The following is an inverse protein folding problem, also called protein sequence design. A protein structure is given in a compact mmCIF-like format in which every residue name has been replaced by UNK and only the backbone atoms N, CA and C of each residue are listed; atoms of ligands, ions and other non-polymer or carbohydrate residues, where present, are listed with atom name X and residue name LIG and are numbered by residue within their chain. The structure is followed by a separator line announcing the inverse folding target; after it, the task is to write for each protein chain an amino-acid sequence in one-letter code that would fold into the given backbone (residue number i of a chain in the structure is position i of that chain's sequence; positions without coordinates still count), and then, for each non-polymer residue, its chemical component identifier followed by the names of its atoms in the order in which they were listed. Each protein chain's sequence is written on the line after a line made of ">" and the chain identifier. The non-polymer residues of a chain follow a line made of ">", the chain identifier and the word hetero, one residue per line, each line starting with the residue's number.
data_IF_765458879193
#
_entry.id   IF_765458879193
#
_cell.length_a   1.000
_cell.length_b   1.000
_cell.length_c   1.000
_cell.angle_alpha   90.00
_cell.angle_beta   90.00
_cell.angle_gamma   90.00
#
_symmetry.space_group_name_H-M   'P 1'
#
loop_
_entity.id
_entity.type
_entity.pdbx_description
1 polymer ?
#
# COMPACT_ATOMS: atom_id res chain seq x y z
N UNK A 1 32.33 13.27 7.15
CA UNK A 1 33.32 13.65 7.17
C UNK A 1 34.70 13.00 6.74
N UNK A 2 34.84 13.34 4.95
CA UNK A 2 35.82 12.68 4.83
C UNK A 2 36.28 13.40 3.06
N UNK A 3 36.93 14.47 2.94
CA UNK A 3 36.97 15.23 1.89
C UNK A 3 38.12 14.69 0.54
N UNK A 4 37.39 14.20 -0.43
CA UNK A 4 38.50 13.83 -1.99
C UNK A 4 38.84 15.10 -2.09
N UNK A 5 40.05 15.23 -2.04
CA UNK A 5 41.42 16.40 -2.83
C UNK A 5 40.97 15.75 -4.82
N UNK A 6 40.32 17.08 -4.96
CA UNK A 6 40.68 17.11 -6.82
C UNK A 6 41.96 17.22 -7.00
N UNK A 7 42.49 16.64 -7.62
CA UNK A 7 44.52 17.32 -8.18
C UNK A 7 44.03 17.32 -9.61
N UNK A 8 44.18 18.94 -9.54
CA UNK A 8 44.56 19.38 -11.36
C UNK A 8 45.82 19.90 -11.53
N UNK A 9 46.13 18.52 -12.67
CA UNK A 9 47.90 18.49 -13.00
C UNK A 9 47.83 19.98 -13.90
N UNK A 10 48.72 20.64 -14.14
CA UNK A 10 48.92 21.81 -14.95
C UNK A 10 49.71 21.22 -15.96
N UNK A 11 49.71 21.40 -17.09
CA UNK A 11 50.59 20.80 -18.71
C UNK A 11 51.38 22.55 -18.76
N UNK A 12 52.34 22.63 -18.39
CA UNK A 12 53.11 23.23 -18.89
C UNK A 12 54.28 23.20 -18.48
N UNK A 13 54.81 22.93 -20.00
CA UNK A 13 57.13 22.43 -19.75
C UNK A 13 57.34 20.83 -19.83
N UNK A 14 57.50 20.51 -20.59
CA UNK A 14 58.51 19.16 -21.02
C UNK A 14 58.30 19.19 -22.86
N UNK A 15 59.40 19.98 -23.25
CA UNK A 15 60.07 19.64 -25.08
C UNK A 15 60.94 18.29 -24.59
N UNK A 16 60.64 17.26 -25.86
CA UNK A 16 61.53 16.44 -25.91
C UNK A 16 61.94 14.99 -25.28
N UNK A 17 60.65 14.18 -25.48
CA UNK A 17 60.44 12.94 -24.92
C UNK A 17 60.18 11.60 -25.87
N UNK A 18 61.12 11.52 -26.81
CA UNK A 18 60.68 9.96 -28.17
C UNK A 18 59.30 9.69 -28.21
N UNK A 19 58.91 10.00 -29.52
CA UNK A 19 57.56 9.64 -29.53
C UNK A 19 56.76 8.17 -30.00
N UNK A 20 58.29 7.44 -29.82
CA UNK A 20 58.00 5.97 -30.12
C UNK A 20 57.35 4.87 -28.52
N UNK A 21 57.85 5.96 -27.45
CA UNK A 21 57.41 5.69 -26.09
C UNK A 21 55.90 5.97 -25.82
N UNK A 22 55.77 7.26 -26.35
CA UNK A 22 54.34 7.29 -25.69
C UNK A 22 53.36 6.63 -27.12
N UNK A 23 53.28 6.49 -27.97
CA UNK A 23 52.72 5.67 -29.01
C UNK A 23 52.56 4.83 -28.43
N UNK A 24 53.94 3.64 -27.95
CA UNK A 24 53.57 1.99 -27.28
C UNK A 24 52.72 2.10 -26.08
N UNK A 25 52.79 3.15 -25.17
CA UNK A 25 51.86 2.97 -24.43
C UNK A 25 50.97 3.57 -24.19
N UNK A 26 50.38 4.56 -25.50
CA UNK A 26 48.92 4.77 -25.62
C UNK A 26 48.52 3.53 -26.10
N UNK A 27 48.94 2.62 -26.67
CA UNK A 27 48.29 1.29 -27.59
C UNK A 27 47.82 0.67 -26.14
N UNK A 28 49.01 0.12 -25.42
CA UNK A 28 48.61 -0.81 -24.22
C UNK A 28 47.68 -0.27 -23.51
N UNK A 29 47.61 1.91 -23.01
CA UNK A 29 46.60 1.88 -22.30
C UNK A 29 45.11 1.71 -23.24
N UNK A 30 44.81 1.61 -24.35
CA UNK A 30 43.47 1.84 -25.31
C UNK A 30 43.76 0.14 -25.12
N UNK A 31 44.54 -0.95 -25.19
CA UNK A 31 44.03 -2.08 -25.15
C UNK A 31 43.70 -2.99 -23.57
N UNK A 32 44.00 -2.29 -22.58
CA UNK A 32 43.47 -2.01 -21.32
C UNK A 32 42.29 -1.59 -21.02
N UNK A 33 41.70 -0.49 -21.49
CA UNK A 33 40.53 0.16 -21.70
C UNK A 33 39.64 -0.77 -22.81
N UNK A 34 39.99 -1.73 -23.44
CA UNK A 34 39.29 -1.81 -24.29
C UNK A 34 39.09 -3.43 -23.56
N UNK A 35 40.11 -4.14 -23.44
CA UNK A 35 39.73 -5.33 -22.08
C UNK A 35 38.89 -5.17 -20.93
N UNK A 36 38.41 -4.03 -20.28
CA UNK A 36 37.16 -3.55 -19.37
C UNK A 36 36.39 -3.50 -20.17
N UNK A 37 35.81 -3.31 -20.95
CA UNK A 37 34.46 -2.80 -21.47
C UNK A 37 33.74 -4.11 -21.98
N UNK A 38 34.47 -5.07 -21.75
CA UNK A 38 34.04 -6.71 -22.27
C UNK A 38 33.27 -7.41 -21.33
N UNK A 39 33.19 -7.04 -19.94
CA UNK A 39 32.19 -7.27 -18.85
C UNK A 39 30.68 -6.75 -19.40
N UNK A 40 29.72 -7.34 -20.08
CA UNK A 40 28.83 -7.23 -20.32
C UNK A 40 28.43 -7.06 -19.08
N UNK A 41 27.61 -6.09 -18.39
CA UNK A 41 27.02 -6.49 -17.16
C UNK A 41 25.91 -7.36 -17.14
N UNK A 42 25.86 -8.52 -16.51
CA UNK A 42 24.43 -9.26 -17.20
C UNK A 42 23.46 -8.49 -16.13
N UNK A 43 22.43 -7.73 -16.76
CA UNK A 43 21.51 -7.45 -16.36
C UNK A 43 21.05 -8.66 -15.25
N UNK A 44 21.21 -8.22 -13.75
CA UNK A 44 20.42 -8.73 -12.91
C UNK A 44 19.48 -8.67 -12.98
N UNK A 45 18.31 -9.23 -13.49
CA UNK A 45 17.20 -9.76 -13.48
C UNK A 45 16.62 -8.99 -12.42
N UNK A 46 15.83 -8.11 -11.60
CA UNK A 46 15.65 -7.44 -10.74
C UNK A 46 14.70 -8.72 -10.11
N UNK A 47 14.75 -9.15 -9.21
CA UNK A 47 13.61 -10.03 -8.34
C UNK A 47 12.44 -9.70 -8.46
N UNK A 48 11.08 -10.89 -8.48
CA UNK A 48 10.35 -10.19 -8.84
C UNK A 48 9.64 -9.49 -7.13
N UNK A 49 8.62 -8.47 -7.14
CA UNK A 49 8.49 -8.04 -5.51
C UNK A 49 8.37 -8.65 -4.47
N UNK A 50 7.67 -9.51 -4.80
CA UNK A 50 7.12 -10.90 -3.97
C UNK A 50 8.55 -11.51 -3.55
N UNK A 51 10.05 -11.21 -3.72
CA UNK A 51 10.58 -11.94 -3.59
C UNK A 51 12.22 -10.86 -3.11
N UNK A 52 11.65 -9.32 -3.07
CA UNK A 52 12.45 -8.60 -2.88
C UNK A 52 12.17 -7.76 -1.36
N UNK A 53 12.51 -8.24 -0.18
CA UNK A 53 12.33 -7.68 1.10
C UNK A 53 13.12 -5.83 0.94
N UNK A 54 13.62 -5.01 0.05
CA UNK A 54 13.48 -3.87 0.09
C UNK A 54 12.18 -3.68 -0.23
N UNK A 55 11.35 -4.22 -0.92
CA UNK A 55 9.69 -3.47 -1.66
C UNK A 55 8.53 -4.35 -1.51
N UNK A 56 8.64 -3.67 0.04
CA UNK A 56 6.68 -4.47 0.66
C UNK A 56 5.65 -3.23 0.52
N UNK A 57 5.81 -2.30 -0.70
CA UNK A 57 5.12 -1.66 -0.79
C UNK A 57 5.53 -0.74 -2.28
N UNK A 58 4.01 -0.42 -3.19
CA UNK A 58 4.69 -0.21 -4.43
C UNK A 58 3.09 0.69 -4.88
N UNK A 59 3.06 2.21 -4.51
CA UNK A 59 1.96 3.35 -4.80
C UNK A 59 0.88 3.22 -4.25
N UNK A 60 1.45 2.53 -2.92
CA UNK A 60 0.15 3.19 -2.02
C UNK A 60 0.56 4.23 -1.10
N UNK A 61 -0.83 4.57 -0.51
CA UNK A 61 -0.76 5.84 0.13
C UNK A 61 0.12 5.15 1.71
N UNK A 62 0.12 6.51 2.47
CA UNK A 62 0.76 6.20 3.76
C UNK A 62 -0.32 5.43 4.94
N UNK A 63 0.17 4.53 5.04
CA UNK A 63 -0.99 3.87 6.42
C UNK A 63 -1.16 4.68 7.48
N UNK A 64 -2.44 4.94 7.55
CA UNK A 64 -2.74 5.40 8.95
C UNK A 64 -3.72 5.22 9.49
N UNK A 65 -4.40 5.48 10.46
CA UNK A 65 -5.65 4.96 11.47
C UNK A 65 -6.90 5.13 10.32
N UNK A 66 -7.82 4.50 10.62
CA UNK A 66 -8.99 4.63 9.74
C UNK A 66 -9.78 4.91 10.07
N UNK A 67 -9.94 6.28 9.38
CA UNK A 67 -11.27 6.89 9.21
C UNK A 67 -12.39 7.34 7.70
N UNK A 68 -13.49 7.37 7.90
CA UNK A 68 -13.98 7.34 6.49
C UNK A 68 -14.82 9.13 6.71
N UNK A 69 -13.91 9.98 5.71
CA UNK A 69 -14.65 11.27 5.48
C UNK A 69 -16.30 11.67 4.86
N UNK A 70 -16.74 12.46 5.73
CA UNK A 70 -18.59 11.99 5.18
C UNK A 70 -18.65 13.62 4.37
N UNK A 71 -19.87 13.64 3.95
CA UNK A 71 -20.24 15.15 3.38
C UNK A 71 -20.70 16.38 4.14
N UNK A 72 -21.39 15.34 5.18
CA UNK A 72 -21.78 16.23 6.38
C UNK A 72 -21.82 16.03 8.15
N UNK A 73 -21.90 16.69 8.77
CA UNK A 73 -22.09 16.30 10.28
C UNK A 73 -22.94 15.18 10.91
N UNK A 74 -23.86 15.41 10.01
CA UNK A 74 -24.98 14.19 10.56
C UNK A 74 -24.84 12.93 9.94
N UNK A 75 -24.06 12.62 8.65
CA UNK A 75 -23.62 11.54 8.57
C UNK A 75 -22.63 10.81 9.00
N UNK A 76 -21.51 12.03 9.56
CA UNK A 76 -20.76 11.55 10.02
C UNK A 76 -20.96 11.16 11.60
N UNK A 77 -21.94 11.47 12.51
CA UNK A 77 -22.61 11.37 13.37
C UNK A 77 -23.12 9.38 13.49
N UNK A 78 -24.11 9.43 12.14
CA UNK A 78 -24.25 8.08 12.29
C UNK A 78 -23.11 7.13 11.91
N UNK A 79 -22.04 7.06 11.56
CA UNK A 79 -21.11 6.81 10.88
C UNK A 79 -21.26 5.38 10.45
N UNK A 80 -21.89 5.38 9.48
CA UNK A 80 -22.44 4.45 8.43
C UNK A 80 -21.96 5.00 7.17
N UNK A 81 -21.10 4.83 6.38
CA UNK A 81 -19.88 5.07 5.41
C UNK A 81 -20.75 4.33 3.81
N UNK A 82 -21.70 3.58 4.18
CA UNK A 82 -22.57 2.88 2.80
C UNK A 82 -23.96 4.40 3.17
N UNK A 83 -24.39 5.31 4.07
CA UNK A 83 -24.92 6.04 3.41
C UNK A 83 -24.51 7.44 2.78
N UNK A 84 -22.70 7.20 2.67
CA UNK A 84 -22.39 8.54 2.08
C UNK A 84 -22.66 7.89 0.54
N UNK A 85 -22.70 9.38 0.01
CA UNK A 85 -22.91 9.51 -1.54
C UNK A 85 -20.94 8.63 -2.38
N UNK A 86 -20.55 9.45 -1.49
CA UNK A 86 -19.09 9.28 -1.80
C UNK A 86 -18.70 8.31 -1.34
N UNK A 87 -19.39 6.93 -0.67
CA UNK A 87 -18.69 5.36 -0.88
C UNK A 87 -19.63 4.36 -2.16
N UNK A 88 -18.75 3.65 -2.52
CA UNK A 88 -18.77 2.66 -3.71
C UNK A 88 -18.60 1.20 -2.99
N UNK A 89 -19.32 0.03 -2.56
CA UNK A 89 -19.14 -1.17 -2.27
C UNK A 89 -18.30 -1.93 -3.72
N UNK A 90 -17.50 -2.53 -3.53
CA UNK A 90 -16.95 -3.61 -4.40
C UNK A 90 -17.20 -4.83 -4.33
N UNK A 91 -17.46 -4.92 -3.43
CA UNK A 91 -18.05 -6.44 -2.41
C UNK A 91 -19.00 -7.24 -3.45
N UNK A 92 -18.93 -8.16 -3.24
CA UNK A 92 -19.99 -9.68 -3.81
C UNK A 92 -19.12 -10.22 -5.32
N UNK A 93 -19.82 -10.41 -6.01
CA UNK A 93 -19.01 -11.71 -7.00
C UNK A 93 -18.02 -10.59 -8.10
N UNK A 94 -16.71 -11.07 -8.56
CA UNK A 94 -15.64 -11.02 -8.81
C UNK A 94 -15.38 -12.24 -9.41
N UNK A 95 -15.16 -12.34 -11.20
CA UNK A 95 -14.33 -13.18 -11.94
C UNK A 95 -13.23 -13.59 -11.71
N UNK A 96 -13.40 -14.92 -11.33
CA UNK A 96 -11.63 -15.78 -10.46
C UNK A 96 -11.52 -16.89 -11.61
N UNK A 97 -9.96 -16.74 -11.43
CA UNK A 97 -8.63 -17.65 -12.05
C UNK A 97 -8.25 -18.11 -10.87
N UNK A 98 -8.29 -19.37 -10.23
CA UNK A 98 -7.14 -19.72 -9.55
C UNK A 98 -6.39 -20.85 -10.09
N UNK A 99 -4.91 -21.10 -9.56
CA UNK A 99 -4.03 -21.65 -10.19
C UNK A 99 -3.34 -22.39 -8.51
N UNK A 100 -2.92 -23.59 -8.65
CA UNK A 100 -2.02 -23.74 -7.86
C UNK A 100 -0.42 -23.88 -7.85
N UNK A 101 -0.20 -23.13 -9.24
CA UNK A 101 1.08 -22.91 -9.09
C UNK A 101 1.24 -21.71 -10.00
N UNK A 102 2.07 -20.83 -9.17
CA UNK A 102 2.06 -19.35 -9.91
C UNK A 102 2.91 -18.90 -11.20
N UNK A 103 3.67 -20.38 -11.73
CA UNK A 103 3.90 -20.03 -13.33
C UNK A 103 2.72 -20.07 -14.25
N UNK A 104 1.67 -21.31 -13.79
CA UNK A 104 0.44 -20.85 -14.41
C UNK A 104 -0.46 -19.96 -14.40
N UNK A 105 -0.30 -19.08 -13.51
CA UNK A 105 -1.41 -18.04 -13.57
C UNK A 105 -1.37 -17.04 -15.03
N UNK A 106 -2.76 -16.92 -15.14
CA UNK A 106 -2.71 -16.29 -16.56
C UNK A 106 -2.23 -14.80 -16.80
N UNK A 107 -1.38 -15.33 -18.31
CA UNK A 107 -0.46 -13.70 -18.30
C UNK A 107 -1.57 -13.07 -18.80
N UNK A 108 -1.33 -11.56 -18.93
CA UNK A 108 -1.96 -10.42 -19.46
C UNK A 108 -3.15 -10.19 -18.85
N UNK A 109 -4.04 -11.33 -18.44
CA UNK A 109 -5.16 -10.92 -17.72
C UNK A 109 -6.06 -9.57 -17.38
N UNK A 110 -5.30 -8.61 -16.49
CA UNK A 110 -5.73 -7.19 -16.05
C UNK A 110 -5.51 -6.31 -17.88
N UNK A 111 -5.28 -7.01 -19.03
CA UNK A 111 -5.87 -6.51 -19.84
C UNK A 111 -7.04 -6.16 -20.02
N UNK A 112 -7.85 -5.11 -20.93
CA UNK A 112 -9.40 -4.59 -20.75
C UNK A 112 -10.05 -5.76 -22.31
N UNK A 113 -9.26 -6.30 -22.54
CA UNK A 113 -9.97 -7.05 -23.72
C UNK A 113 -9.86 -8.96 -23.95
N UNK A 114 -9.15 -9.02 -22.02
CA UNK A 114 -8.62 -10.01 -21.90
C UNK A 114 -9.90 -11.05 -21.80
N UNK A 115 -10.30 -12.11 -22.60
CA UNK A 115 -11.55 -12.86 -22.52
C UNK A 115 -11.48 -13.98 -21.03
N UNK A 116 -12.37 -13.57 -20.09
CA UNK A 116 -12.50 -14.14 -18.81
C UNK A 116 -13.91 -14.58 -18.93
N UNK A 117 -14.47 -14.80 -19.56
CA UNK A 117 -16.06 -15.94 -20.03
C UNK A 117 -15.90 -16.85 -19.19
N UNK A 118 -14.65 -17.64 -18.97
CA UNK A 118 -14.52 -19.14 -18.65
C UNK A 118 -14.29 -19.14 -17.12
N UNK A 119 -14.16 -18.04 -16.37
CA UNK A 119 -14.06 -17.64 -15.62
C UNK A 119 -15.29 -18.18 -14.31
N UNK A 120 -14.85 -18.43 -13.31
CA UNK A 120 -15.84 -19.08 -11.94
C UNK A 120 -16.21 -17.65 -11.22
N UNK A 121 -17.29 -17.49 -10.91
CA UNK A 121 -17.58 -16.31 -9.25
C UNK A 121 -16.93 -16.62 -8.20
N UNK A 122 -16.33 -15.90 -7.43
CA UNK A 122 -16.37 -15.76 -6.63
C UNK A 122 -16.05 -14.86 -5.64
N UNK A 123 -16.70 -14.74 -4.52
CA UNK A 123 -16.97 -13.89 -3.67
C UNK A 123 -16.09 -13.07 -2.72
N UNK A 124 -15.76 -11.65 -2.95
CA UNK A 124 -15.23 -10.58 -2.84
C UNK A 124 -16.15 -10.17 -1.50
N UNK A 125 -15.50 -9.61 0.21
CA UNK A 125 -14.37 -10.65 1.01
C UNK A 125 -14.92 -12.24 0.59
N UNK A 126 -13.86 -12.90 0.17
CA UNK A 126 -13.45 -14.36 0.19
C UNK A 126 -12.23 -14.55 0.30
N UNK A 127 -12.05 -16.04 1.04
CA UNK A 127 -10.88 -16.74 1.20
C UNK A 127 -10.57 -18.03 0.40
N UNK A 128 -9.63 -18.24 -0.29
CA UNK A 128 -9.31 -19.65 -1.00
C UNK A 128 -10.00 -20.73 -0.80
N UNK A 129 -8.95 -21.12 0.82
CA UNK A 129 -9.65 -22.47 1.56
C UNK A 129 -10.97 -22.96 2.18
N UNK A 130 -11.44 -21.51 2.26
CA UNK A 130 -13.06 -21.75 2.92
C UNK A 130 -13.89 -22.06 1.71
N UNK A 131 -13.66 -21.15 0.78
CA UNK A 131 -14.44 -21.69 -1.24
C UNK A 131 -13.71 -23.32 -1.84
N UNK A 132 -13.29 -24.00 -0.94
CA UNK A 132 -12.64 -25.08 -1.61
C UNK A 132 -11.08 -25.19 -2.69
N UNK A 133 -10.88 -23.98 -2.40
CA UNK A 133 -9.75 -23.79 -2.97
C UNK A 133 -8.44 -24.09 -2.59
N UNK A 134 -6.95 -25.28 -2.71
CA UNK A 134 -6.03 -25.10 -1.82
C UNK A 134 -6.16 -25.67 -0.52
N UNK A 135 -4.98 -25.84 -0.14
CA UNK A 135 -5.16 -26.82 1.88
C UNK A 135 -5.15 -25.91 2.89
N UNK A 136 -6.41 -26.12 3.83
CA UNK A 136 -6.20 -25.34 5.16
C UNK A 136 -4.86 -25.73 6.04
N UNK A 137 -4.34 -24.56 6.39
CA UNK A 137 -3.14 -24.80 7.08
C UNK A 137 -3.54 -24.21 8.77
N UNK A 138 -3.05 -25.10 9.48
CA UNK A 138 -3.26 -24.19 11.20
C UNK A 138 -2.30 -24.33 11.35
N UNK A 139 -0.92 -23.51 11.91
CA UNK A 139 0.09 -23.71 12.89
C UNK A 139 -0.21 -22.69 14.16
N UNK A 140 0.13 -23.49 15.23
CA UNK A 140 0.63 -22.99 16.66
C UNK A 140 1.77 -22.19 17.26
N UNK A 141 2.67 -23.65 16.31
CA UNK A 141 4.48 -23.18 16.17
C UNK A 141 4.69 -23.57 15.29
N UNK A 142 5.65 -22.16 14.92
CA UNK A 142 6.37 -22.43 13.50
C UNK A 142 6.10 -21.82 12.43
N UNK A 143 6.86 -22.10 11.55
CA UNK A 143 6.31 -21.25 10.31
C UNK A 143 5.76 -21.80 9.64
N UNK A 144 4.30 -21.54 9.15
CA UNK A 144 3.71 -21.83 7.83
C UNK A 144 4.27 -22.73 6.75
N UNK A 145 5.07 -21.63 6.46
CA UNK A 145 5.93 -21.97 4.70
C UNK A 145 6.66 -23.48 5.00
N UNK A 146 7.40 -23.73 6.47
CA UNK A 146 8.12 -24.84 6.44
C UNK A 146 7.45 -26.47 6.74
N UNK A 147 6.50 -26.39 6.46
CA UNK A 147 5.43 -27.46 5.68
C UNK A 147 5.38 -27.84 4.05
N UNK A 148 5.55 -26.55 3.36
CA UNK A 148 5.33 -26.22 2.19
C UNK A 148 6.49 -26.35 1.28
N UNK A 149 7.74 -25.87 1.76
CA UNK A 149 8.70 -25.73 0.80
C UNK A 149 10.07 -25.55 1.73
N UNK A 150 11.47 -25.92 0.94
CA UNK A 150 12.34 -24.92 1.75
C UNK A 150 13.02 -24.08 2.14
N UNK A 151 13.30 -23.52 3.23
CA UNK A 151 13.45 -22.08 3.56
C UNK A 151 14.86 -22.27 2.35
N UNK A 152 14.77 -20.54 1.64
CA UNK A 152 15.69 -19.96 0.71
C UNK A 152 14.93 -18.46 0.92
N UNK A 153 15.16 -17.46 1.92
CA UNK A 153 14.63 -16.33 2.18
C UNK A 153 15.70 -15.62 1.07
N UNK A 154 15.41 -14.52 0.39
CA UNK A 154 14.13 -14.09 0.22
C UNK A 154 12.76 -14.77 -0.48
N UNK A 155 13.70 -16.02 -1.68
CA UNK A 155 13.25 -16.43 -2.73
C UNK A 155 11.81 -17.23 -2.20
N UNK A 156 10.56 -17.25 -2.82
CA UNK A 156 9.30 -18.29 -2.90
C UNK A 156 9.67 -19.41 -3.94
N UNK A 157 9.01 -20.63 -3.64
CA UNK A 157 8.63 -21.38 -4.58
C UNK A 157 7.68 -21.05 -5.72
N UNK A 158 7.38 -20.97 -6.76
CA UNK A 158 6.54 -21.10 -7.57
C UNK A 158 5.19 -22.44 -7.58
N UNK A 159 5.52 -23.03 -7.32
CA UNK A 159 5.19 -24.51 -7.09
C UNK A 159 4.52 -24.24 -6.04
N UNK A 160 3.19 -24.82 -5.57
CA UNK A 160 2.10 -24.41 -4.57
C UNK A 160 2.10 -23.06 -3.87
N UNK A 161 2.33 -22.11 -4.59
CA UNK A 161 2.48 -21.10 -4.37
C UNK A 161 0.72 -20.38 -5.30
N UNK A 162 -0.34 -20.52 -4.23
CA UNK A 162 -1.48 -20.51 -4.57
C UNK A 162 -2.12 -19.18 -4.92
N UNK A 163 -2.25 -19.01 -6.61
CA UNK A 163 -2.37 -17.89 -7.05
C UNK A 163 -3.94 -17.26 -7.46
N UNK A 164 -4.57 -16.46 -6.93
CA UNK A 164 -5.71 -16.14 -7.22
C UNK A 164 -5.81 -14.89 -8.43
N UNK A 165 -6.31 -15.12 -9.56
CA UNK A 165 -6.76 -13.76 -10.27
C UNK A 165 -7.89 -13.60 -10.45
N UNK A 166 -8.34 -11.80 -10.31
CA UNK A 166 -9.55 -11.33 -9.82
C UNK A 166 -9.86 -9.94 -10.75
N UNK A 167 -11.18 -10.34 -11.56
CA UNK A 167 -11.66 -9.20 -12.62
C UNK A 167 -13.26 -9.11 -12.03
N UNK A 168 -13.15 -7.75 -12.13
CA UNK A 168 -14.11 -6.68 -11.75
C UNK A 168 -14.83 -5.37 -13.13
N UNK A 169 -15.91 -5.95 -13.93
CA UNK A 169 -16.07 -4.55 -14.23
C UNK A 169 -17.05 -3.92 -13.43
N UNK A 170 -17.28 -2.06 -13.83
CA UNK A 170 -18.17 -1.83 -12.59
C UNK A 170 -18.63 0.02 -13.33
N UNK A 171 -19.09 0.74 -12.82
CA UNK A 171 -19.48 1.90 -13.11
C UNK A 171 -19.23 2.87 -12.10
N UNK A 172 -18.26 3.94 -12.10
CA UNK A 172 -18.31 4.76 -10.88
C UNK A 172 -19.60 6.44 -10.88
N UNK A 173 -20.11 6.79 -9.94
CA UNK A 173 -20.99 8.00 -10.16
C UNK A 173 -20.20 8.89 -10.84
N UNK A 174 -20.73 9.46 -12.03
CA UNK A 174 -20.50 10.47 -12.83
C UNK A 174 -20.30 12.17 -12.36
N UNK A 175 -20.58 12.41 -11.11
CA UNK A 175 -20.81 13.50 -10.18
C UNK A 175 -19.26 13.07 -9.18
N UNK A 176 -18.58 12.39 -9.40
CA UNK A 176 -16.88 12.07 -8.64
C UNK A 176 -16.38 12.70 -9.60
N UNK A 177 -16.74 13.09 -11.05
CA UNK A 177 -15.34 13.55 -12.05
C UNK A 177 -14.92 15.04 -11.11
N UNK A 178 -13.76 14.88 -10.82
CA UNK A 178 -13.09 16.05 -10.39
C UNK A 178 -12.90 16.24 -9.18
N UNK A 179 -12.98 15.08 -8.47
CA UNK A 179 -12.63 14.32 -6.81
C UNK A 179 -11.25 13.49 -7.39
N UNK A 180 -10.84 13.41 -6.17
CA UNK A 180 -9.91 12.01 -5.53
C UNK A 180 -10.43 10.69 -5.57
N UNK A 181 -9.97 9.96 -6.05
CA UNK A 181 -11.12 8.54 -5.74
C UNK A 181 -10.27 7.56 -5.39
N UNK A 182 -9.73 6.94 -4.61
CA UNK A 182 -9.58 5.92 -3.82
C UNK A 182 -9.94 4.55 -3.56
N UNK A 183 -9.26 4.09 -3.52
CA UNK A 183 -9.37 2.35 -3.50
C UNK A 183 -8.85 1.72 -2.03
N UNK A 184 -9.60 1.32 -0.61
CA UNK A 184 -9.45 0.31 0.16
C UNK A 184 -9.58 -0.92 0.55
N UNK A 185 -8.73 -1.93 0.27
CA UNK A 185 -8.44 -3.34 0.68
C UNK A 185 -8.59 -3.19 2.11
N UNK A 186 -9.01 -3.62 2.86
CA UNK A 186 -9.29 -4.22 3.98
C UNK A 186 -8.22 -5.08 4.24
N UNK A 187 -8.24 -6.20 3.65
CA UNK A 187 -6.78 -7.06 4.04
C UNK A 187 -6.60 -7.98 2.63
N UNK A 188 -5.55 -8.61 2.30
CA UNK A 188 -4.69 -9.09 1.01
C UNK A 188 -3.77 -10.16 1.65
N UNK A 189 -4.21 -11.32 1.76
CA UNK A 189 -3.28 -12.63 2.42
C UNK A 189 -2.32 -13.00 0.86
N UNK A 190 -1.18 -13.85 0.82
CA UNK A 190 -0.12 -12.43 1.30
C UNK A 190 0.21 -11.31 0.59
N UNK A 191 -0.25 -11.20 -0.54
CA UNK A 191 0.37 -10.21 -1.15
C UNK A 191 -1.00 -9.70 -2.05
N UNK A 192 -0.89 -8.38 -2.78
CA UNK A 192 -1.68 -7.34 -3.45
C UNK A 192 -1.13 -7.59 -4.85
N UNK A 193 -1.43 -7.59 -6.15
CA UNK A 193 -1.43 -6.73 -7.14
C UNK A 193 -2.59 -5.88 -7.83
N UNK A 194 -2.41 -4.57 -7.95
CA UNK A 194 -3.43 -4.02 -8.32
C UNK A 194 -3.19 -3.42 -9.98
N UNK A 195 -4.81 -3.45 -10.93
CA UNK A 195 -4.42 -2.75 -11.95
C UNK A 195 -5.67 -2.34 -12.01
N UNK A 196 -6.10 -1.05 -13.19
CA UNK A 196 -7.16 -0.39 -13.09
C UNK A 196 -7.19 -0.17 -14.62
N UNK A 197 -8.34 -0.98 -15.57
CA UNK A 197 -8.21 -0.25 -17.22
C UNK A 197 -6.93 -0.69 -17.52
N UNK A 198 -6.22 -1.63 -17.40
CA UNK A 198 -5.26 -2.85 -18.05
C UNK A 198 -3.69 -2.25 -17.68
N UNK A 199 -3.94 -0.86 -16.84
CA UNK A 199 -2.90 -0.45 -16.06
C UNK A 199 -2.43 -1.10 -14.50
N UNK A 200 -0.92 -1.30 -14.58
CA UNK A 200 -0.70 -1.23 -13.39
C UNK A 200 -0.90 -0.03 -12.17
N UNK A 201 -1.70 -0.12 -10.67
CA UNK A 201 -1.64 0.71 -10.12
C UNK A 201 -0.77 0.86 -8.88
N UNK A 202 -0.27 -0.37 -8.31
CA UNK A 202 0.31 -0.62 -7.31
C UNK A 202 0.47 -2.24 -6.74
N UNK A 203 1.31 -2.68 -5.55
CA UNK A 203 1.49 -3.82 -4.51
C UNK A 203 1.58 -3.59 -3.29
N UNK A 204 1.18 -4.40 -2.73
CA UNK A 204 1.71 -4.47 -1.33
C UNK A 204 1.87 -5.61 -0.54
N UNK A 205 2.11 -5.99 0.63
CA UNK A 205 2.68 -7.75 0.79
C UNK A 205 2.15 -7.31 2.67
N UNK A 206 1.90 -6.71 3.04
CA UNK A 206 0.65 -6.12 4.70
C UNK A 206 0.03 -7.07 4.66
N UNK A 207 -0.29 -8.49 4.67
CA UNK A 207 -1.59 -9.65 4.90
C UNK A 207 -2.39 -9.22 5.47
N UNK A 208 -2.39 -8.61 6.58
CA UNK A 208 -3.62 -8.56 7.48
C UNK A 208 -3.72 -7.09 7.59
N UNK A 209 -3.09 -5.68 7.42
CA UNK A 209 -3.67 -4.44 7.23
C UNK A 209 -4.00 -4.30 6.11
N UNK A 210 -4.86 -2.91 6.13
CA UNK A 210 -5.50 -2.48 5.24
C UNK A 210 -4.45 -1.66 4.40
N UNK A 211 -4.89 -1.43 3.26
CA UNK A 211 -4.00 -0.82 2.09
C UNK A 211 -4.40 -0.35 1.13
N UNK A 212 -4.43 1.44 0.84
CA UNK A 212 -5.10 2.22 0.17
C UNK A 212 -4.27 2.73 -1.40
N UNK A 213 -5.37 2.97 -2.30
CA UNK A 213 -4.40 3.12 -3.40
C UNK A 213 -5.06 4.39 -4.10
N UNK A 214 -4.33 5.38 -4.68
CA UNK A 214 -5.12 6.52 -5.52
C UNK A 214 -5.22 6.14 -6.97
N UNK A 215 -6.75 5.90 -7.01
CA UNK A 215 -7.06 5.44 -8.54
C UNK A 215 -7.36 6.75 -9.59
N UNK A 216 -7.55 8.00 -9.12
CA UNK A 216 -7.60 9.16 -9.83
C UNK A 216 -7.17 8.92 -11.17
N UNK A 217 -6.28 9.14 -11.29
CA UNK A 217 -5.88 8.90 -12.56
C UNK A 217 -5.96 7.70 -13.54
N UNK A 218 -6.09 6.59 -12.68
CA UNK A 218 -6.97 5.54 -13.76
C UNK A 218 -8.84 5.60 -14.11
N UNK A 219 -9.30 5.90 -13.38
CA UNK A 219 -10.61 5.66 -13.66
C UNK A 219 -11.60 6.96 -14.28
N UNK A 220 -12.26 6.70 -14.95
CA UNK A 220 -13.31 7.28 -15.70
C UNK A 220 -14.63 7.18 -15.25
N UNK A 221 -15.05 7.95 -14.50
CA UNK A 221 -16.22 8.94 -13.97
C UNK A 221 -17.69 8.84 -14.83
N UNK A 222 -18.70 8.04 -14.64
CA UNK A 222 -19.50 7.68 -15.32
C UNK A 222 -19.65 6.84 -16.69
N UNK A 223 -18.24 6.22 -17.17
CA UNK A 223 -18.15 5.20 -17.95
C UNK A 223 -17.91 3.85 -17.09
N UNK A 224 -17.64 2.72 -17.71
CA UNK A 224 -17.61 1.31 -17.35
C UNK A 224 -15.70 1.38 -17.16
N UNK A 225 -15.33 0.74 -16.08
CA UNK A 225 -14.18 0.33 -15.47
C UNK A 225 -14.02 -0.82 -15.23
N UNK A 226 -12.83 -1.08 -15.42
CA UNK A 226 -12.31 -2.41 -14.92
C UNK A 226 -11.26 -2.88 -14.18
N UNK A 227 -11.77 -3.41 -12.87
CA UNK A 227 -10.17 -3.38 -12.02
C UNK A 227 -9.86 -4.78 -12.07
N UNK A 228 -8.41 -5.57 -11.70
CA UNK A 228 -8.27 -6.67 -12.21
C UNK A 228 -7.37 -6.71 -10.89
N UNK A 229 -6.92 -7.91 -9.88
CA UNK A 229 -6.00 -8.16 -8.75
C UNK A 229 -5.89 -9.40 -8.85
N UNK A 230 -4.05 -9.25 -8.18
CA UNK A 230 -3.69 -10.73 -8.41
C UNK A 230 -3.08 -11.04 -6.75
N UNK A 231 -3.61 -12.54 -5.79
CA UNK A 231 -3.27 -12.29 -4.55
C UNK A 231 -2.32 -13.59 -4.92
N UNK A 232 -1.23 -14.07 -4.11
CA UNK A 232 -0.50 -14.97 -3.80
C UNK A 232 -0.46 -15.56 -2.63
N UNK A 233 -0.18 -17.30 -2.20
CA UNK A 233 -0.23 -17.41 -1.01
C UNK A 233 0.92 -17.06 0.12
N UNK A 234 1.72 -16.87 -1.05
CA UNK A 234 3.36 -16.72 -0.38
C UNK A 234 3.95 -15.53 -0.41
N UNK A 235 4.75 -14.73 -0.36
CA UNK A 235 5.78 -13.84 -0.26
C UNK A 235 6.73 -13.84 0.26
N UNK A 236 8.03 -12.57 0.05
CA UNK A 236 9.44 -13.01 1.31
C UNK A 236 8.63 -12.59 2.67
N UNK A 237 7.71 -11.75 2.88
CA UNK A 237 7.27 -11.24 4.05
C UNK A 237 6.42 -12.80 5.29
N UNK A 238 5.77 -13.67 4.04
CA UNK A 238 5.73 -15.00 4.61
C UNK A 238 6.66 -15.94 5.25
N UNK A 239 8.51 -15.75 5.37
CA UNK A 239 9.03 -16.54 6.60
C UNK A 239 9.18 -15.72 7.36
N UNK A 240 8.32 -14.53 7.86
CA UNK A 240 8.53 -13.83 8.83
C UNK A 240 7.11 -13.97 9.60
N UNK A 241 6.02 -14.44 9.29
CA UNK A 241 4.92 -14.78 9.73
C UNK A 241 4.65 -15.95 10.52
N UNK A 242 4.74 -15.77 11.96
CA UNK A 242 4.45 -16.84 12.93
C UNK A 242 3.24 -16.89 14.35
N UNK A 243 2.34 -16.11 13.34
CA UNK A 243 1.30 -15.82 14.39
C UNK A 243 0.26 -17.16 14.37
N UNK A 244 -0.38 -17.74 15.37
CA UNK A 244 -0.87 -19.03 16.04
C UNK A 244 -2.28 -18.84 15.45
N UNK A 245 -2.67 -19.30 13.98
CA UNK A 245 -3.78 -19.11 13.55
C UNK A 245 -3.54 -19.32 12.00
N UNK A 246 -5.01 -20.15 11.46
CA UNK A 246 -5.03 -20.42 10.39
C UNK A 246 -4.84 -19.80 9.40
N UNK A 247 -3.91 -20.43 8.50
CA UNK A 247 -3.18 -19.56 7.07
C UNK A 247 -4.21 -19.77 5.67
N UNK A 248 -5.02 -18.40 5.63
CA UNK A 248 -6.08 -18.67 4.77
C UNK A 248 -5.36 -17.02 3.43
N UNK A 249 -5.95 -17.59 2.56
CA UNK A 249 -4.96 -17.07 1.31
C UNK A 249 -6.91 -16.28 0.95
N UNK A 250 -6.38 -15.09 0.19
CA UNK A 250 -7.59 -14.16 -0.50
C UNK A 250 -7.56 -12.98 -0.07
N UNK A 251 -8.81 -12.27 -0.09
CA UNK A 251 -8.99 -11.33 0.63
C UNK A 251 -10.21 -11.07 1.68
N UNK A 252 -9.91 -10.80 2.99
CA UNK A 252 -10.52 -11.74 3.87
C UNK A 252 -11.38 -10.34 4.38
N UNK A 253 -11.26 -9.50 3.84
CA UNK A 253 -12.34 -7.73 4.75
C UNK A 253 -12.46 -7.06 3.52
N UNK A 254 -13.14 -6.08 3.95
CA UNK A 254 -13.92 -4.96 2.79
C UNK A 254 -13.00 -4.58 1.77
N UNK A 255 -13.93 -4.52 0.50
CA UNK A 255 -13.17 -3.46 -0.31
C UNK A 255 -14.17 -2.62 -1.02
N UNK A 256 -13.93 -1.23 -0.99
CA UNK A 256 -14.65 -0.24 -1.82
C UNK A 256 -13.74 0.94 -2.08
N UNK A 257 -14.31 1.60 -2.92
CA UNK A 257 -14.31 3.32 -3.33
C UNK A 257 -14.73 3.53 -2.72
N UNK A 258 -13.85 4.69 -2.86
CA UNK A 258 -14.60 6.32 -1.49
C UNK A 258 -13.84 7.47 -2.77
N UNK A 259 -15.13 8.37 -2.66
CA UNK A 259 -14.37 10.09 -2.94
C UNK A 259 -14.34 11.01 -2.41
N UNK A 260 -13.30 11.79 -2.59
CA UNK A 260 -13.19 13.25 -1.78
C UNK A 260 -12.97 14.46 -2.47
N UNK A 261 -13.15 15.70 -1.55
CA UNK A 261 -12.59 16.64 -2.77
C UNK A 261 -11.20 16.93 -2.66
N UNK A 262 -10.63 17.92 -3.77
CA UNK A 262 -9.10 17.85 -3.65
C UNK A 262 -8.72 18.57 -2.24
N UNK A 263 -9.07 19.73 -1.75
CA UNK A 263 -8.80 19.89 -0.63
C UNK A 263 -9.49 18.68 0.47
N UNK A 264 -8.30 18.09 1.15
CA UNK A 264 -9.50 16.79 2.17
C UNK A 264 -8.48 17.06 3.18
N UNK A 265 -8.68 16.41 4.30
CA UNK A 265 -7.98 16.12 5.96
C UNK A 265 -7.43 14.42 5.13
N UNK A 266 -6.04 14.03 5.40
CA UNK A 266 -5.55 12.66 4.71
C UNK A 266 -5.22 12.32 5.83
N UNK A 267 -5.11 12.43 7.09
CA UNK A 267 -4.95 11.73 8.23
C UNK A 267 -5.33 12.64 9.75
N UNK A 268 -5.55 12.20 10.99
CA UNK A 268 -5.92 12.40 12.32
C UNK A 268 -5.02 11.68 13.24
N UNK A 269 -4.05 12.10 13.18
CA UNK A 269 -3.46 11.40 14.57
C UNK A 269 -3.16 12.07 15.98
N UNK A 270 -4.11 10.97 16.71
CA UNK A 270 -4.42 11.75 18.75
C UNK A 270 -3.80 10.70 19.42
N UNK A 271 -3.50 11.46 20.50
CA UNK A 271 -2.42 11.17 21.24
C UNK A 271 -3.30 11.46 23.11
N UNK A 272 -4.01 10.93 22.89
CA UNK A 272 -4.57 10.87 24.31
C UNK A 272 -3.53 10.54 25.53
N UNK A 273 -4.05 11.59 26.58
CA UNK A 273 -3.01 11.42 28.19
C UNK A 273 -3.72 11.75 28.93
N UNK A 274 -3.20 11.57 30.65
CA UNK A 274 -3.77 11.95 31.94
C UNK A 274 -2.74 12.63 32.66
N UNK A 275 -3.12 14.27 32.81
CA UNK A 275 -2.24 14.84 33.36
C UNK A 275 -2.42 15.10 35.04
N UNK A 276 -1.70 15.87 35.82
CA UNK A 276 -2.07 16.39 36.61
C UNK A 276 -2.65 15.47 38.14
N UNK A 277 -1.55 14.52 38.09
CA UNK A 277 -1.48 13.35 38.98
C UNK A 277 -2.66 12.12 38.29
N UNK A 278 -3.25 11.84 37.07
CA UNK A 278 -4.10 11.64 36.84
C UNK A 278 -5.33 11.66 36.17
N UNK A 279 -5.46 13.23 37.00
CA UNK A 279 -6.49 13.88 37.43
C UNK A 279 -7.08 14.12 35.91
N UNK A 280 -6.66 14.94 35.51
CA UNK A 280 -7.39 16.25 34.17
C UNK A 280 -6.71 14.97 32.75
N UNK A 281 -7.49 15.38 31.49
CA UNK A 281 -7.31 14.76 30.50
C UNK A 281 -6.26 15.90 29.54
N UNK A 282 -5.44 15.05 28.79
CA UNK A 282 -4.68 15.91 27.63
C UNK A 282 -5.09 15.04 26.18
N UNK A 283 -5.47 16.03 25.48
CA UNK A 283 -5.55 15.12 24.09
C UNK A 283 -4.80 16.29 23.38
N UNK A 284 -3.50 15.81 22.39
CA UNK A 284 -2.81 16.14 21.47
C UNK A 284 -3.53 15.93 20.37
N UNK A 285 -3.71 16.15 19.12
CA UNK A 285 -4.66 16.28 17.81
C UNK A 285 -3.06 16.71 16.96
N UNK A 286 -3.04 15.85 16.23
CA UNK A 286 -2.56 16.09 14.52
C UNK A 286 -2.96 16.09 13.52
N UNK A 287 -3.36 16.88 12.67
CA UNK A 287 -3.75 16.59 10.90
C UNK A 287 -3.13 17.20 10.41
N UNK A 288 -2.87 16.19 9.52
CA UNK A 288 -2.29 16.17 7.80
C UNK A 288 -3.27 16.37 6.49
N UNK A 289 -3.40 17.37 6.33
CA UNK A 289 -4.40 17.54 5.39
C UNK A 289 -3.71 17.95 3.69
N UNK A 290 -4.56 17.86 2.28
CA UNK A 290 -4.12 18.35 1.45
C UNK A 290 -4.58 19.65 0.98
N UNK A 291 -4.07 20.05 0.09
CA UNK A 291 -4.72 21.44 -0.60
C UNK A 291 -5.45 22.13 0.10
N UNK A 292 -5.27 22.38 1.72
CA UNK A 292 -5.88 22.92 2.44
C UNK A 292 -5.62 23.84 2.95
N UNK A 293 -4.52 24.60 2.47
CA UNK A 293 -3.65 25.95 3.25
C UNK A 293 -4.43 26.73 3.73
N UNK A 294 -4.39 27.19 4.81
CA UNK A 294 -5.61 28.42 4.68
C UNK A 294 -6.35 27.96 5.60
N UNK A 295 -7.38 26.57 5.13
CA UNK A 295 -8.64 26.41 5.39
C UNK A 295 -8.47 26.42 6.80
N UNK A 296 -10.33 26.39 7.74
CA UNK A 296 -9.87 25.87 9.00
C UNK A 296 -10.52 24.75 9.42
N UNK A 297 -9.78 24.22 10.19
CA UNK A 297 -10.24 23.22 11.06
C UNK A 297 -10.78 22.97 12.32
N UNK A 298 -11.75 22.70 12.94
CA UNK A 298 -12.85 22.46 13.85
C UNK A 298 -12.94 21.25 14.33
N UNK A 299 -12.61 21.03 15.38
CA UNK A 299 -12.66 20.19 16.76
C UNK A 299 -13.72 20.21 17.57
N UNK A 300 -14.14 18.69 17.72
CA UNK A 300 -15.81 18.77 18.35
C UNK A 300 -15.11 17.25 19.51
N UNK A 301 -14.90 17.44 20.32
CA UNK A 301 -14.97 16.30 21.31
C UNK A 301 -16.46 15.84 22.17
N UNK A 302 -16.85 15.11 21.50
CA UNK A 302 -18.20 14.19 22.69
C UNK A 302 -17.77 13.34 23.43
N UNK A 303 -18.52 13.20 24.25
CA UNK A 303 -18.80 12.22 25.41
C UNK A 303 -19.83 11.21 24.67
N UNK A 304 -19.45 10.14 25.90
CA UNK A 304 -20.61 8.55 25.26
C UNK A 304 -22.18 9.01 24.77
N UNK A 305 -23.01 10.32 25.82
CA UNK A 305 -24.16 10.88 25.37
C UNK A 305 -24.64 11.29 24.14
N UNK A 306 -22.93 11.71 23.46
CA UNK A 306 -23.28 12.62 22.45
C UNK A 306 -22.85 14.11 22.68
N UNK A 307 -22.95 14.55 24.26
CA UNK A 307 -22.88 16.17 24.43
C UNK A 307 -21.62 16.52 24.23
N UNK A 308 -21.54 17.86 23.14
CA UNK A 308 -19.35 17.94 23.49
C UNK A 308 -19.32 18.42 24.98
N UNK A 309 -18.47 18.11 25.03
CA UNK A 309 -17.48 18.39 25.92
C UNK A 309 -15.87 19.25 25.73
N UNK A 310 -15.82 19.23 24.64
CA UNK A 310 -14.58 20.12 24.42
C UNK A 310 -14.82 20.80 23.31
N UNK A 311 -13.94 21.55 22.63
CA UNK A 311 -13.85 21.89 21.18
C UNK A 311 -12.80 22.81 20.94
N UNK A 312 -11.99 22.95 19.69
CA UNK A 312 -10.51 23.62 19.23
C UNK A 312 -10.45 23.95 17.90
N UNK A 313 -10.09 24.87 17.51
CA UNK A 313 -10.38 25.33 16.20
C UNK A 313 -8.43 26.22 15.62
N UNK A 314 -8.04 25.47 14.14
CA UNK A 314 -6.99 26.19 13.97
C UNK A 314 -7.10 26.11 12.33
N UNK A 315 -6.19 26.90 12.07
CA UNK A 315 -6.14 26.62 10.44
C UNK A 315 -4.89 25.70 10.20
N UNK A 316 -4.91 25.08 8.55
CA UNK A 316 -3.44 24.60 8.28
C UNK A 316 -2.58 25.28 7.79
N UNK A 317 -1.49 25.14 7.91
CA UNK A 317 -0.43 25.64 7.68
C UNK A 317 1.14 24.54 6.90
N UNK A 318 1.62 24.76 5.67
CA UNK A 318 2.05 23.99 5.31
C UNK A 318 1.41 22.15 4.67
N UNK A 319 0.01 22.51 4.90
CA UNK A 319 -0.31 20.68 4.76
C UNK A 319 -1.02 20.32 6.23
N UNK A 320 -0.47 20.88 7.43
CA UNK A 320 -0.64 20.35 8.89
C UNK A 320 -1.38 21.36 9.77
N UNK A 321 -1.73 20.72 10.89
CA UNK A 321 -2.21 21.02 11.88
C UNK A 321 -1.76 20.65 13.10
N UNK A 322 -1.73 21.46 14.10
CA UNK A 322 -1.91 20.47 15.96
C UNK A 322 -2.51 21.66 16.50
N UNK A 323 -2.84 20.62 17.62
CA UNK A 323 -3.84 21.45 18.80
C UNK A 323 -3.94 20.14 19.76
N UNK A 324 -3.80 21.47 21.21
CA UNK A 324 -3.66 20.30 22.37
C UNK A 324 -5.97 20.97 23.20
N UNK A 325 -6.02 20.05 23.37
CA UNK A 325 -7.21 19.85 24.09
C UNK A 325 -6.85 19.19 25.51
N UNK A 326 -7.52 20.54 26.45
CA UNK A 326 -7.31 20.13 28.07
C UNK A 326 -8.78 19.50 28.12
N UNK A 327 -8.85 18.98 29.00
CA UNK A 327 -9.91 18.56 30.26
C UNK A 327 -10.10 18.27 31.33
N UNK A 328 -10.79 18.94 32.20
CA UNK A 328 -10.80 18.99 33.46
C UNK A 328 -11.65 17.43 33.60
N UNK A 329 -10.68 16.89 34.48
CA UNK A 329 -11.33 15.91 35.33
C UNK A 329 -12.39 14.48 34.39
N UNK A 330 -11.91 13.95 33.29
CA UNK A 330 -12.96 13.44 32.58
C UNK A 330 -12.90 11.97 32.96
N UNK A 331 -14.24 11.01 32.22
CA UNK A 331 -14.39 10.06 32.73
C UNK A 331 -13.14 9.29 32.69
N UNK A 332 -12.34 8.22 32.64
CA UNK A 332 -11.20 7.47 32.97
C UNK A 332 -12.03 6.45 32.33
N UNK A 333 -10.73 5.76 31.47
CA UNK A 333 -11.04 3.98 31.04
C UNK A 333 -10.51 3.15 32.33
N UNK A 334 -11.20 2.46 32.73
CA UNK A 334 -11.02 1.00 33.85
C UNK A 334 -10.59 -0.19 33.62
N UNK A 335 -10.59 -1.46 33.97
CA UNK A 335 -10.98 -2.70 34.32
C UNK A 335 -12.42 -2.91 33.74
N UNK A 336 -13.10 -2.09 34.76
CA UNK A 336 -14.47 -1.96 35.30
C UNK A 336 -15.35 -1.39 33.90
N UNK A 337 -14.69 -0.35 33.46
CA UNK A 337 -15.50 0.83 32.53
C UNK A 337 -14.49 0.96 31.50
N UNK A 338 -14.45 0.05 30.62
CA UNK A 338 -13.83 0.03 29.12
C UNK A 338 -13.80 0.83 28.33
#
# INVERSE_FOLDING_TARGET
>A
MFLGDFLLLNLNNANSLNDNWMKRNMLMAALFLAATVGFAAKTESKAPWWMDPSVNRVNTLTPRASFFAYESAELAQKNQKESSSRFMTLEGDWNFNWVKDHDKAPAGFYAVDYDDSKWVKFPVPGLFEIHGYGDRIYKNVGYAWATQFSSNPPYIEEKNNYTGSYRKEFEIPADWKGDNIYMHVGSATSNLMLWVNGKFVGYSEDSKAEVEFDLTKFLQPGKKNLIAMQVMRWCDGSYLEDQDFWRFTGIAREVYLYATPKARVSDVYITPDLVNNYRDGKLDVKVSAENANGQKVSFELKDQTGKTVATAEGKVAGGKLAQTIELSNPQKWTAETP
#
